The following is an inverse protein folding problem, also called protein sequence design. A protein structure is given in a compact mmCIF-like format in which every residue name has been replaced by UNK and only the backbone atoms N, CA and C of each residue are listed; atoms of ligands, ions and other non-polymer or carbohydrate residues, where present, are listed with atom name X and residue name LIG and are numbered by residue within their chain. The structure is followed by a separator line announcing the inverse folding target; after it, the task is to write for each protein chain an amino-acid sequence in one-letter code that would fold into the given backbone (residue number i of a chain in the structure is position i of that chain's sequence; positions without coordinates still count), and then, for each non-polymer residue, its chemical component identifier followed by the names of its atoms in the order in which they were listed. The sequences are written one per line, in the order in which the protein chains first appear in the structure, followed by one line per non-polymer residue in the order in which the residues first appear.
data_IF_358797430319
#
_entry.id   IF_358797430319
#
_cell.length_a   1.000
_cell.length_b   1.000
_cell.length_c   1.000
_cell.angle_alpha   90.00
_cell.angle_beta   90.00
_cell.angle_gamma   90.00
#
_symmetry.space_group_name_H-M   'P 1'
#
loop_
_entity.id
_entity.type
_entity.pdbx_description
1 polymer ?
#
# COMPACT_ATOMS: atom_id res chain seq x y z
N UNK A 1 38.03 -12.57 -39.91
CA UNK A 1 38.52 -11.61 -39.62
C UNK A 1 37.74 -11.46 -38.21
N UNK A 2 38.46 -12.04 -36.68
CA UNK A 2 37.79 -11.91 -35.68
C UNK A 2 37.38 -13.24 -35.25
N UNK A 3 37.04 -14.11 -34.31
CA UNK A 3 38.48 -14.12 -33.37
C UNK A 3 37.11 -13.95 -32.06
N UNK A 4 36.70 -15.05 -30.71
CA UNK A 4 36.26 -14.68 -29.58
C UNK A 4 34.96 -14.05 -29.08
N UNK A 5 34.07 -15.04 -28.87
CA UNK A 5 34.01 -14.92 -26.91
C UNK A 5 33.28 -16.33 -27.06
N UNK A 6 33.83 -17.35 -26.17
CA UNK A 6 34.41 -17.92 -25.43
C UNK A 6 33.71 -17.54 -23.89
N UNK A 7 32.87 -18.74 -23.67
CA UNK A 7 32.30 -18.85 -23.08
C UNK A 7 32.69 -19.62 -22.02
N UNK A 8 33.48 -19.10 -20.95
CA UNK A 8 34.64 -19.83 -20.30
C UNK A 8 33.50 -21.09 -19.32
N UNK A 9 33.19 -22.43 -19.33
CA UNK A 9 32.43 -23.22 -18.62
C UNK A 9 33.56 -22.93 -17.06
N UNK A 10 33.01 -22.14 -16.38
CA UNK A 10 33.80 -22.47 -14.88
C UNK A 10 33.28 -23.76 -14.46
N UNK A 11 34.14 -24.32 -14.67
CA UNK A 11 34.46 -26.02 -14.28
C UNK A 11 35.41 -25.79 -13.18
N UNK A 12 33.93 -25.21 -11.93
CA UNK A 12 34.06 -24.71 -9.97
C UNK A 12 34.11 -26.00 -9.64
N UNK A 13 35.54 -26.14 -9.63
CA UNK A 13 36.12 -27.23 -8.55
C UNK A 13 36.35 -26.54 -7.15
N UNK A 14 35.17 -26.89 -6.65
CA UNK A 14 34.67 -26.78 -5.49
C UNK A 14 34.81 -27.74 -4.25
N UNK A 15 35.91 -28.70 -3.87
CA UNK A 15 36.18 -29.58 -3.26
C UNK A 15 35.78 -29.07 -1.45
N UNK A 16 35.05 -28.35 -1.45
CA UNK A 16 34.25 -27.80 -0.27
C UNK A 16 32.84 -27.79 -0.68
N UNK A 17 32.49 -29.24 -0.76
CA UNK A 17 30.38 -29.36 -0.46
C UNK A 17 29.93 -27.95 0.08
N UNK A 18 28.88 -27.92 -1.15
CA UNK A 18 27.50 -27.33 -0.02
C UNK A 18 27.11 -27.60 0.48
N UNK A 19 27.57 -26.77 1.86
CA UNK A 19 26.79 -27.53 3.29
C UNK A 19 25.34 -27.40 2.81
N UNK A 20 24.43 -28.43 3.02
CA UNK A 20 22.91 -27.85 2.48
C UNK A 20 22.33 -26.77 3.08
N UNK A 21 22.09 -25.55 3.45
CA UNK A 21 21.33 -24.81 4.37
C UNK A 21 20.02 -25.88 4.68
N UNK A 22 20.34 -26.20 5.97
CA UNK A 22 19.36 -26.54 6.92
C UNK A 22 18.11 -25.76 6.82
N UNK A 23 17.24 -25.97 6.02
CA UNK A 23 15.53 -25.85 6.44
C UNK A 23 15.18 -26.55 6.95
N UNK A 24 15.90 -26.38 8.66
CA UNK A 24 15.51 -27.35 10.04
C UNK A 24 14.32 -26.85 9.90
N UNK A 25 12.88 -27.47 9.48
CA UNK A 25 11.83 -26.83 10.45
C UNK A 25 12.35 -27.52 12.05
N UNK A 26 12.39 -26.63 12.47
CA UNK A 26 12.37 -26.63 14.02
C UNK A 26 11.13 -26.08 14.75
N UNK A 27 10.04 -27.02 15.01
CA UNK A 27 8.85 -26.76 15.00
C UNK A 27 8.67 -27.00 16.67
N UNK A 28 9.68 -28.16 17.27
CA UNK A 28 9.61 -28.17 18.46
C UNK A 28 10.64 -27.66 19.20
N UNK A 29 12.09 -27.06 18.57
CA UNK A 29 12.61 -26.44 19.41
C UNK A 29 11.95 -24.78 19.58
N UNK A 30 11.43 -23.94 18.59
CA UNK A 30 10.88 -22.35 18.41
C UNK A 30 9.51 -22.70 19.42
N UNK A 31 8.87 -23.68 19.52
CA UNK A 31 8.06 -24.10 20.46
C UNK A 31 8.41 -23.90 21.71
N UNK A 32 9.70 -24.44 22.05
CA UNK A 32 10.03 -24.28 23.54
C UNK A 32 10.44 -22.89 23.70
N UNK A 33 11.18 -22.25 22.77
CA UNK A 33 12.24 -21.42 23.26
C UNK A 33 11.06 -19.97 22.99
N UNK A 34 9.70 -19.92 22.53
CA UNK A 34 8.54 -19.30 22.75
C UNK A 34 8.13 -19.40 24.21
N UNK A 35 7.88 -20.38 24.80
CA UNK A 35 7.13 -20.91 26.17
C UNK A 35 8.43 -20.15 26.88
N UNK A 36 9.62 -20.58 26.83
CA UNK A 36 11.00 -19.94 27.66
C UNK A 36 10.80 -18.46 27.48
N UNK A 37 10.56 -18.02 26.87
CA UNK A 37 10.49 -16.49 26.27
C UNK A 37 9.28 -15.65 27.21
N UNK A 38 7.79 -16.55 27.00
CA UNK A 38 6.93 -16.11 27.75
C UNK A 38 7.16 -16.49 29.49
N UNK A 39 7.82 -17.27 29.41
CA UNK A 39 7.87 -17.57 31.14
C UNK A 39 8.87 -16.65 31.75
N UNK A 40 10.44 -15.62 31.33
CA UNK A 40 11.28 -15.22 31.71
C UNK A 40 10.43 -13.78 31.45
N UNK A 41 9.44 -13.17 30.67
CA UNK A 41 9.11 -12.15 30.45
C UNK A 41 7.63 -12.24 31.68
N UNK A 42 7.26 -13.02 32.43
CA UNK A 42 5.86 -12.87 33.15
C UNK A 42 6.57 -12.54 34.80
N UNK A 43 5.97 -11.87 35.20
CA UNK A 43 6.22 -10.98 36.55
C UNK A 43 5.84 -12.76 37.69
N UNK A 44 5.89 -12.91 37.24
CA UNK A 44 5.11 -14.82 38.24
C UNK A 44 6.89 -15.42 38.59
N UNK A 45 7.81 -15.63 37.86
CA UNK A 45 9.36 -15.96 37.28
C UNK A 45 9.91 -15.54 38.72
N UNK A 46 9.91 -13.89 38.98
CA UNK A 46 10.54 -13.29 39.75
C UNK A 46 9.87 -13.85 41.24
N UNK A 47 8.67 -14.12 41.24
CA UNK A 47 7.77 -14.31 42.72
C UNK A 47 8.52 -16.09 42.61
N UNK A 48 8.06 -16.84 41.95
CA UNK A 48 9.03 -18.48 42.07
C UNK A 48 10.39 -18.36 42.83
N UNK A 49 10.88 -17.33 41.87
CA UNK A 49 12.51 -17.52 42.24
C UNK A 49 12.62 -16.30 43.63
N UNK A 50 12.19 -15.86 44.13
CA UNK A 50 12.21 -15.40 45.11
C UNK A 50 11.51 -15.93 46.38
N UNK A 51 10.36 -16.91 46.23
CA UNK A 51 10.05 -17.85 46.90
C UNK A 51 10.80 -19.17 47.11
N UNK A 52 11.59 -19.39 46.48
CA UNK A 52 12.73 -20.83 45.97
C UNK A 52 14.03 -20.51 47.17
N UNK A 53 14.60 -18.78 46.97
CA UNK A 53 15.88 -18.38 47.65
C UNK A 53 15.24 -18.65 49.12
N UNK A 54 13.80 -17.83 49.64
CA UNK A 54 13.72 -17.61 50.75
C UNK A 54 13.29 -19.06 51.28
N UNK A 55 12.48 -20.34 50.71
CA UNK A 55 12.21 -21.20 51.31
C UNK A 55 13.89 -22.12 51.47
N UNK A 56 14.76 -21.84 50.49
CA UNK A 56 15.90 -22.09 50.79
C UNK A 56 16.93 -21.72 51.73
N UNK A 57 16.74 -20.69 52.22
CA UNK A 57 17.40 -19.84 52.73
C UNK A 57 16.98 -20.02 54.44
N UNK A 58 15.49 -20.45 54.27
CA UNK A 58 14.75 -20.72 55.89
C UNK A 58 14.72 -22.04 56.25
N UNK A 59 14.97 -23.08 55.20
CA UNK A 59 15.32 -24.28 55.27
C UNK A 59 16.77 -24.46 55.80
N UNK A 60 17.89 -24.12 54.90
CA UNK A 60 19.13 -24.31 55.75
C UNK A 60 19.32 -23.69 56.99
N UNK A 61 18.63 -22.28 57.49
CA UNK A 61 18.99 -21.51 58.47
C UNK A 61 18.11 -22.67 60.09
N UNK A 62 17.13 -23.26 59.25
CA UNK A 62 16.14 -23.62 60.77
C UNK A 62 16.30 -25.33 60.89
N UNK A 63 17.08 -25.50 60.07
CA UNK A 63 17.04 -26.85 59.70
C UNK A 63 18.58 -27.23 61.03
N UNK A 64 18.75 -28.54 61.70
CA UNK A 64 19.79 -28.70 62.94
C UNK A 64 21.08 -29.10 61.53
N UNK A 65 22.24 -29.36 62.71
CA UNK A 65 23.94 -28.78 61.95
C UNK A 65 24.07 -30.16 61.18
N UNK A 66 23.28 -31.50 61.46
CA UNK A 66 23.41 -32.60 61.14
C UNK A 66 22.60 -33.07 59.75
N UNK A 67 21.84 -32.42 59.08
CA UNK A 67 21.01 -31.91 58.14
C UNK A 67 21.25 -30.92 57.19
N UNK A 68 21.87 -29.44 57.66
CA UNK A 68 22.65 -28.31 56.86
C UNK A 68 23.14 -28.96 55.31
N UNK A 69 22.61 -28.93 54.37
CA UNK A 69 23.36 -28.67 53.05
C UNK A 69 23.78 -27.57 53.02
N UNK A 70 23.94 -26.65 53.09
CA UNK A 70 24.39 -25.46 53.00
C UNK A 70 24.72 -24.30 54.05
N UNK A 71 25.12 -24.33 55.21
CA UNK A 71 25.42 -23.64 56.46
C UNK A 71 25.88 -22.10 56.03
N UNK A 72 25.06 -21.48 57.00
CA UNK A 72 24.73 -19.66 57.28
C UNK A 72 26.81 -19.88 57.27
N UNK A 73 27.47 -20.64 58.01
CA UNK A 73 28.50 -19.79 58.33
C UNK A 73 29.38 -20.17 57.19
N UNK A 74 29.16 -20.87 56.19
CA UNK A 74 29.74 -20.81 54.65
C UNK A 74 29.48 -19.90 53.82
N UNK A 75 28.13 -18.72 54.19
CA UNK A 75 27.28 -17.63 53.56
C UNK A 75 26.80 -18.12 52.38
N UNK A 76 26.24 -19.52 52.45
CA UNK A 76 25.07 -20.35 51.23
C UNK A 76 25.87 -20.20 49.81
N UNK A 77 27.07 -20.72 50.34
CA UNK A 77 28.27 -21.33 48.93
C UNK A 77 27.80 -21.93 47.62
N UNK A 78 26.89 -23.41 48.45
CA UNK A 78 26.29 -23.93 47.46
C UNK A 78 25.09 -23.24 46.46
N UNK A 79 23.99 -22.30 47.10
CA UNK A 79 23.48 -21.39 46.51
C UNK A 79 23.93 -20.40 45.48
N UNK A 80 25.27 -20.07 46.24
CA UNK A 80 25.79 -19.11 45.31
C UNK A 80 26.48 -19.35 44.14
N UNK A 81 27.10 -20.68 44.23
CA UNK A 81 27.11 -21.50 42.75
C UNK A 81 26.42 -21.86 41.77
N UNK A 82 24.82 -22.20 42.68
CA UNK A 82 23.66 -22.77 41.76
C UNK A 82 22.96 -20.95 40.99
N UNK A 83 23.29 -20.15 41.76
CA UNK A 83 22.71 -18.88 41.25
C UNK A 83 23.75 -18.96 39.91
N UNK A 84 25.21 -18.65 40.42
CA UNK A 84 26.23 -18.47 39.26
C UNK A 84 26.11 -19.22 37.79
N UNK A 85 25.94 -20.52 38.07
CA UNK A 85 25.54 -21.37 37.10
C UNK A 85 24.48 -21.08 36.65
N UNK A 86 23.61 -20.51 36.97
CA UNK A 86 22.12 -20.53 36.41
C UNK A 86 22.20 -19.17 35.09
N UNK A 87 22.94 -18.20 36.22
CA UNK A 87 23.28 -17.06 34.74
C UNK A 87 24.06 -17.65 33.57
N UNK A 88 25.05 -18.72 34.04
CA UNK A 88 25.95 -18.80 33.00
C UNK A 88 25.24 -19.48 31.77
N UNK A 89 24.29 -20.42 32.29
CA UNK A 89 23.41 -21.55 31.23
C UNK A 89 22.55 -20.78 30.34
N UNK A 90 21.90 -19.52 30.97
CA UNK A 90 20.95 -19.13 30.56
C UNK A 90 21.31 -17.97 29.09
N UNK A 91 22.80 -17.06 29.01
CA UNK A 91 23.14 -16.49 28.24
C UNK A 91 23.22 -17.37 26.84
N UNK A 92 23.91 -18.63 26.27
CA UNK A 92 23.44 -19.11 25.20
C UNK A 92 21.96 -19.80 24.74
N UNK A 93 21.01 -19.81 25.77
CA UNK A 93 19.99 -20.43 25.83
C UNK A 93 19.42 -19.46 25.36
N UNK A 94 19.58 -18.19 25.71
CA UNK A 94 18.62 -17.29 25.44
C UNK A 94 19.11 -16.00 23.50
N UNK A 95 20.64 -16.49 23.56
CA UNK A 95 21.21 -16.16 22.30
C UNK A 95 20.98 -17.08 21.10
N UNK A 96 20.03 -18.46 21.10
CA UNK A 96 19.33 -19.45 20.55
C UNK A 96 17.77 -18.55 20.24
N UNK A 97 17.17 -18.32 21.17
CA UNK A 97 15.96 -17.65 21.71
C UNK A 97 15.94 -16.16 20.59
N UNK A 98 16.90 -15.42 20.56
CA UNK A 98 17.37 -14.55 20.14
C UNK A 98 17.75 -14.33 18.47
N UNK A 99 18.34 -14.95 17.83
CA UNK A 99 19.07 -15.14 17.06
C UNK A 99 17.40 -16.06 15.93
N UNK A 100 16.45 -16.25 16.53
CA UNK A 100 15.43 -16.82 15.73
C UNK A 100 14.46 -15.64 15.86
N UNK A 101 14.46 -14.77 16.89
CA UNK A 101 13.22 -13.63 17.04
C UNK A 101 14.23 -12.60 15.52
N UNK A 102 15.63 -12.17 15.67
CA UNK A 102 15.60 -11.75 15.01
C UNK A 102 15.70 -12.18 13.50
N UNK A 103 15.48 -13.46 12.82
CA UNK A 103 15.46 -14.25 11.61
C UNK A 103 13.91 -13.90 10.96
N UNK A 104 12.51 -13.81 12.62
CA UNK A 104 11.52 -13.43 11.67
C UNK A 104 11.25 -11.72 11.67
N UNK A 105 11.87 -11.36 12.68
CA UNK A 105 11.99 -9.77 12.77
C UNK A 105 12.29 -9.19 11.21
N UNK A 106 13.55 -10.03 10.58
CA UNK A 106 13.81 -9.99 9.43
C UNK A 106 12.65 -10.32 7.95
N UNK A 107 12.11 -11.53 7.98
CA UNK A 107 11.29 -11.47 7.67
C UNK A 107 10.04 -10.74 7.36
N UNK A 108 9.46 -10.11 8.52
CA UNK A 108 8.68 -9.25 8.91
C UNK A 108 9.14 -8.22 8.24
N UNK A 109 9.84 -7.36 8.69
CA UNK A 109 10.81 -6.03 7.67
C UNK A 109 10.62 -6.38 6.47
N UNK A 110 11.24 -7.26 5.38
CA UNK A 110 11.45 -7.62 4.40
C UNK A 110 10.31 -7.51 3.57
N UNK A 111 9.18 -7.69 3.85
CA UNK A 111 7.42 -8.14 3.81
C UNK A 111 6.83 -6.35 3.98
N UNK A 112 7.17 -5.54 4.72
CA UNK A 112 6.92 -4.72 4.85
C UNK A 112 7.15 -3.72 3.85
N UNK A 113 8.82 -3.52 3.78
CA UNK A 113 9.39 -2.82 2.39
C UNK A 113 8.03 -3.38 1.43
N UNK A 114 7.88 -4.36 0.67
CA UNK A 114 7.60 -5.17 -0.37
C UNK A 114 6.13 -4.34 -0.41
N UNK A 115 5.57 -4.39 1.03
CA UNK A 115 4.22 -3.69 1.12
C UNK A 115 4.48 -2.38 0.60
N UNK A 116 5.28 -1.54 1.32
CA UNK A 116 5.32 -0.25 0.85
C UNK A 116 5.74 -0.17 -0.30
N UNK A 117 6.75 -0.37 -0.85
CA UNK A 117 6.38 -0.40 -2.05
C UNK A 117 5.54 -0.51 -3.25
N UNK A 118 5.10 -1.40 -3.36
CA UNK A 118 3.21 -1.37 -3.90
C UNK A 118 2.24 -0.30 -3.51
N UNK A 119 1.97 -0.35 -2.19
CA UNK A 119 1.32 0.92 -2.00
C UNK A 119 1.73 1.80 -2.23
N UNK A 120 3.22 2.49 -2.73
CA UNK A 120 3.70 3.48 -3.82
C UNK A 120 3.20 3.38 -4.91
N UNK A 121 3.74 2.26 -5.64
CA UNK A 121 2.86 2.48 -6.64
C UNK A 121 1.56 2.48 -7.21
N UNK A 122 0.86 1.85 -5.92
CA UNK A 122 -0.58 1.83 -6.30
C UNK A 122 -1.00 3.41 -6.10
N UNK A 123 -0.51 3.87 -5.26
CA UNK A 123 -0.37 5.57 -5.12
C UNK A 123 -0.59 6.90 -6.04
N UNK A 124 0.83 6.07 -7.10
CA UNK A 124 1.37 6.94 -7.91
C UNK A 124 0.29 6.80 -9.30
N UNK A 125 0.03 5.34 -9.10
CA UNK A 125 -1.30 4.86 -10.31
C UNK A 125 -2.63 5.49 -9.93
N UNK A 126 -2.57 6.24 -9.02
CA UNK A 126 -4.16 6.39 -8.95
C UNK A 126 -4.17 8.23 -8.79
N UNK A 127 -3.13 8.51 -8.47
CA UNK A 127 -2.10 10.08 -8.69
C UNK A 127 -2.37 10.59 -10.63
N UNK A 128 -1.89 9.07 -10.77
CA UNK A 128 -1.95 9.32 -12.43
C UNK A 128 -3.40 9.42 -13.36
N UNK A 129 -4.09 8.71 -12.79
CA UNK A 129 -5.46 8.20 -13.10
C UNK A 129 -6.44 9.43 -12.35
N UNK A 130 -6.25 10.06 -11.19
CA UNK A 130 -6.73 11.28 -11.17
C UNK A 130 -6.43 12.09 -11.79
N UNK A 131 -5.38 12.69 -12.66
CA UNK A 131 -5.09 13.53 -13.83
C UNK A 131 -5.73 13.60 -14.78
N UNK A 132 -5.25 12.16 -15.32
CA UNK A 132 -6.14 11.59 -16.96
C UNK A 132 -7.81 11.97 -16.13
N UNK A 133 -8.10 11.44 -15.62
CA UNK A 133 -9.74 12.16 -15.03
C UNK A 133 -9.95 13.46 -15.09
N UNK A 134 -9.26 14.32 -14.41
CA UNK A 134 -9.04 15.55 -14.24
C UNK A 134 -9.15 15.99 -15.37
N UNK A 135 -8.54 16.18 -16.48
CA UNK A 135 -8.40 16.37 -17.76
C UNK A 135 -9.57 16.19 -18.55
N UNK A 136 -9.85 14.99 -18.35
CA UNK A 136 -11.20 14.67 -19.14
C UNK A 136 -12.27 15.41 -18.87
N UNK A 137 -12.51 15.94 -17.09
CA UNK A 137 -13.78 16.23 -16.73
C UNK A 137 -13.50 18.10 -17.05
N UNK A 138 -12.17 18.29 -17.43
CA UNK A 138 -11.94 19.81 -17.91
C UNK A 138 -12.51 20.28 -19.09
N UNK A 139 -12.19 19.02 -20.00
CA UNK A 139 -12.09 18.84 -21.23
C UNK A 139 -14.12 19.13 -21.46
N UNK A 140 -15.26 17.72 -20.96
CA UNK A 140 -16.37 18.29 -20.83
C UNK A 140 -16.96 19.02 -20.08
N UNK A 141 -16.14 20.00 -19.60
CA UNK A 141 -16.63 20.75 -18.02
C UNK A 141 -16.82 22.35 -18.40
N UNK A 142 -15.85 22.73 -19.92
CA UNK A 142 -15.53 23.90 -19.96
C UNK A 142 -17.06 24.53 -20.50
N UNK A 143 -17.20 25.43 -19.32
CA UNK A 143 -18.72 26.80 -19.38
C UNK A 143 -18.61 26.92 -21.09
N UNK A 144 -17.70 26.93 -21.72
CA UNK A 144 -18.14 27.46 -23.36
C UNK A 144 -18.82 26.53 -24.15
N UNK A 145 -19.04 25.41 -23.93
CA UNK A 145 -19.60 24.04 -24.65
C UNK A 145 -20.90 24.13 -24.05
N UNK A 146 -21.15 24.23 -22.48
CA UNK A 146 -22.29 24.26 -21.64
C UNK A 146 -23.18 25.25 -22.49
N UNK A 147 -22.25 26.70 -22.64
CA UNK A 147 -22.50 27.66 -22.95
C UNK A 147 -23.28 28.01 -24.79
N UNK A 148 -22.39 26.96 -25.46
CA UNK A 148 -22.90 26.98 -26.85
C UNK A 148 -24.00 25.94 -26.77
N UNK A 149 -24.44 24.88 -25.77
CA UNK A 149 -25.11 24.21 -26.17
C UNK A 149 -26.82 25.13 -25.56
N UNK A 150 -26.58 25.25 -24.41
CA UNK A 150 -27.55 26.61 -24.50
C UNK A 150 -28.43 27.58 -24.92
N UNK A 151 -27.10 28.10 -25.71
CA UNK A 151 -27.30 29.18 -26.84
C UNK A 151 -27.93 28.34 -28.12
N UNK A 152 -27.25 27.75 -28.36
CA UNK A 152 -27.89 26.60 -29.49
C UNK A 152 -29.76 26.09 -29.54
N UNK A 153 -29.84 25.51 -27.97
CA UNK A 153 -30.95 25.16 -27.73
C UNK A 153 -31.97 26.57 -27.63
N UNK A 154 -31.43 28.06 -27.10
CA UNK A 154 -32.06 28.88 -26.87
C UNK A 154 -32.63 29.41 -28.26
N UNK A 155 -31.38 29.77 -28.98
CA UNK A 155 -32.03 30.21 -30.35
C UNK A 155 -32.97 29.15 -31.27
N UNK A 156 -32.65 27.86 -31.22
CA UNK A 156 -34.29 26.90 -31.84
C UNK A 156 -35.43 27.33 -31.32
N UNK A 157 -35.87 27.12 -29.86
CA UNK A 157 -36.78 27.62 -29.27
C UNK A 157 -37.38 29.10 -29.76
N UNK A 158 -36.54 29.64 -29.97
CA UNK A 158 -36.87 31.59 -30.72
C UNK A 158 -37.59 31.18 -32.04
N UNK A 159 -36.67 30.36 -32.68
CA UNK A 159 -36.97 30.49 -33.99
C UNK A 159 -38.51 29.86 -34.17
N UNK A 160 -38.78 28.49 -33.56
CA UNK A 160 -39.64 27.93 -33.21
C UNK A 160 -41.38 29.18 -33.13
N UNK A 161 -40.61 29.92 -31.79
CA UNK A 161 -41.44 31.12 -31.69
C UNK A 161 -41.90 31.91 -32.85
N UNK A 162 -40.47 31.94 -33.44
CA UNK A 162 -40.79 33.33 -34.34
C UNK A 162 -41.52 32.47 -35.74
N UNK A 163 -41.40 31.22 -35.84
CA UNK A 163 -42.37 30.95 -36.99
C UNK A 163 -43.84 30.65 -36.25
N UNK A 164 -43.86 30.23 -35.27
CA UNK A 164 -45.37 30.39 -34.73
C UNK A 164 -46.14 31.87 -34.69
N UNK A 165 -45.22 32.65 -34.62
CA UNK A 165 -46.07 34.53 -34.55
C UNK A 165 -46.01 34.21 -36.35
N UNK A 166 -45.20 34.07 -37.12
CA UNK A 166 -45.42 34.41 -38.60
C UNK A 166 -46.92 33.76 -38.86
N UNK A 167 -47.05 32.13 -38.87
CA UNK A 167 -48.41 31.73 -38.77
C UNK A 167 -49.40 32.18 -38.51
N UNK A 168 -49.14 33.12 -37.28
CA UNK A 168 -49.71 33.76 -37.09
C UNK A 168 -50.57 34.92 -37.61
N UNK A 169 -49.24 35.87 -37.99
CA UNK A 169 -49.66 37.49 -38.97
C UNK A 169 -49.92 36.75 -40.66
N UNK A 170 -49.53 35.77 -40.99
CA UNK A 170 -49.30 35.58 -42.26
C UNK A 170 -50.86 35.92 -42.83
N UNK A 171 -51.68 35.64 -42.38
CA UNK A 171 -53.63 35.85 -42.51
C UNK A 171 -53.90 37.38 -42.96
N UNK A 172 -52.93 38.00 -42.82
CA UNK A 172 -53.17 39.84 -43.08
C UNK A 172 -52.99 40.58 -44.42
N UNK A 173 -52.41 40.17 -45.13
CA UNK A 173 -52.19 41.16 -46.90
C UNK A 173 -51.87 40.21 -47.83
N UNK A 174 -53.24 40.08 -48.80
CA UNK A 174 -54.22 40.25 -49.88
C UNK A 174 -54.90 40.98 -50.55
N UNK A 175 -54.71 41.93 -51.00
CA UNK A 175 -55.35 42.38 -51.73
C UNK A 175 -54.96 44.26 -52.56
N UNK A 176 -54.74 43.93 -53.78
CA UNK A 176 -54.99 45.48 -54.33
C UNK A 176 -53.95 45.69 -55.57
N UNK A 177 -54.88 45.36 -56.62
CA UNK A 177 -54.81 46.15 -57.85
C UNK A 177 -54.19 46.02 -58.97
N UNK A 178 -54.63 45.29 -60.17
CA UNK A 178 -53.90 45.08 -61.79
C UNK A 178 -54.81 45.74 -62.78
N UNK A 179 -54.05 46.88 -62.98
CA UNK A 179 -54.70 47.58 -64.23
C UNK A 179 -53.70 46.88 -65.54
N UNK A 180 -54.45 46.98 -66.60
CA UNK A 180 -53.72 46.43 -68.13
C UNK A 180 -53.74 47.42 -69.06
N UNK A 181 -52.79 47.81 -69.32
CA UNK A 181 -52.69 48.68 -70.73
C UNK A 181 -52.54 48.26 -72.01
N UNK A 182 -53.52 48.56 -72.64
CA UNK A 182 -53.87 48.38 -73.72
C UNK A 182 -52.74 48.54 -75.08
N UNK A 183 -52.75 47.45 -76.61
CA UNK A 183 -51.18 47.62 -77.51
C UNK A 183 -52.24 48.07 -78.22
N UNK A 184 -50.95 49.36 -79.00
CA UNK A 184 -51.45 50.50 -80.36
C UNK A 184 -50.21 50.90 -80.76
N UNK A 185 -49.29 50.11 -81.63
CA UNK A 185 -49.50 50.31 -83.11
C UNK A 185 -49.02 51.44 -83.58
N UNK A 186 -47.56 52.07 -83.99
CA UNK A 186 -47.12 52.45 -85.44
C UNK A 186 -47.15 53.75 -85.49
N UNK A 187 -46.30 54.54 -85.65
CA UNK A 187 -45.10 54.61 -87.24
C UNK A 187 -44.26 55.09 -87.13
N UNK A 188 -42.69 54.65 -87.81
CA UNK A 188 -41.93 55.91 -88.52
C UNK A 188 -41.33 57.09 -87.72
N UNK A 189 -40.24 57.12 -87.51
CA UNK A 189 -39.60 58.18 -88.30
C UNK A 189 -38.75 59.38 -87.62
N UNK A 190 -37.45 59.20 -88.23
CA UNK A 190 -36.82 60.70 -88.55
C UNK A 190 -35.87 61.31 -86.96
N UNK A 191 -34.49 60.45 -86.85
CA UNK A 191 -33.84 61.41 -87.31
C UNK A 191 -32.87 62.32 -86.30
N UNK A 192 -31.84 62.64 -86.50
CA UNK A 192 -30.64 63.57 -86.48
C UNK A 192 -30.19 63.55 -84.91
N UNK A 193 -28.56 63.38 -84.58
CA UNK A 193 -27.75 64.27 -84.25
C UNK A 193 -27.04 63.88 -82.83
#
# INVERSE_FOLDING_TARGET
MADRLDTPLEKATGLFGRRPRATRSGDGVGANAEAIARFFGTPRFLVYMTVFCVFWLTWNTLAPENLRFDSYALGFTLLTLMLSLQASYSAPLILLAQNRQTDRDRVAAEQDRQRTERNLADTEFLAREMASLRLALQDVATRDYVRGELRDLLEDLREEIRADNRAETGDGEDDGESVPERRGRSERGSGRR
#
